data_IF_558780159149
#
_entry.id   IF_558780159149
#
_cell.length_a   1.000
_cell.length_b   1.000
_cell.length_c   1.000
_cell.angle_alpha   90.00
_cell.angle_beta   90.00
_cell.angle_gamma   90.00
#
_symmetry.space_group_name_H-M   'P 1'
#
loop_
_entity.id
_entity.type
_entity.pdbx_description
1 polymer ?
#
# COMPACT_ATOMS: atom_id res chain seq x y z
N UNK A 1 -31.86 -25.79 -16.28
CA UNK A 1 -32.60 -25.43 -17.45
C UNK A 1 -31.41 -24.18 -17.57
N UNK A 2 -30.45 -23.63 -18.68
CA UNK A 2 -29.47 -22.53 -18.80
C UNK A 2 -30.17 -21.37 -18.57
N UNK A 3 -29.81 -20.43 -17.99
CA UNK A 3 -30.11 -18.87 -17.81
C UNK A 3 -29.60 -18.25 -19.25
N UNK A 4 -29.38 -18.89 -20.21
CA UNK A 4 -28.31 -17.78 -20.84
C UNK A 4 -29.37 -16.64 -21.81
N UNK A 5 -30.77 -16.75 -21.90
CA UNK A 5 -31.35 -16.10 -22.71
C UNK A 5 -32.12 -15.18 -22.72
N UNK A 6 -32.23 -14.38 -21.57
CA UNK A 6 -32.45 -13.05 -20.60
C UNK A 6 -31.97 -12.16 -19.58
N UNK A 7 -30.81 -12.46 -19.90
CA UNK A 7 -30.05 -11.85 -19.00
C UNK A 7 -29.00 -12.33 -18.26
N UNK A 8 -27.22 -11.57 -18.47
CA UNK A 8 -26.25 -11.69 -18.04
C UNK A 8 -26.21 -11.94 -16.85
N UNK A 9 -26.26 -12.80 -16.02
CA UNK A 9 -26.34 -12.68 -13.95
C UNK A 9 -25.31 -12.65 -13.47
N UNK A 10 -24.58 -12.31 -12.34
CA UNK A 10 -24.12 -12.61 -12.21
C UNK A 10 -22.60 -14.19 -12.13
N UNK A 11 -23.53 -14.79 -12.12
CA UNK A 11 -23.03 -16.58 -12.43
C UNK A 11 -22.72 -17.09 -13.88
N UNK A 12 -23.20 -16.47 -14.97
CA UNK A 12 -22.88 -16.28 -16.39
C UNK A 12 -21.56 -15.46 -16.34
N UNK A 13 -21.45 -14.22 -15.81
CA UNK A 13 -20.37 -13.44 -15.80
C UNK A 13 -18.57 -14.17 -14.83
N UNK A 14 -19.44 -14.81 -13.89
CA UNK A 14 -18.43 -15.79 -13.12
C UNK A 14 -17.57 -16.94 -14.03
N UNK A 15 -18.86 -17.27 -14.82
CA UNK A 15 -18.29 -18.76 -15.56
C UNK A 15 -17.43 -17.63 -17.10
N UNK A 16 -17.90 -17.14 -17.64
CA UNK A 16 -16.64 -15.90 -18.66
C UNK A 16 -15.66 -15.83 -17.82
N UNK A 17 -15.70 -15.28 -16.97
CA UNK A 17 -13.71 -14.47 -16.49
C UNK A 17 -13.69 -16.20 -15.78
N UNK A 18 -14.19 -16.91 -15.58
CA UNK A 18 -13.33 -18.60 -15.35
C UNK A 18 -12.39 -18.87 -17.01
N UNK A 19 -13.17 -19.09 -17.77
CA UNK A 19 -12.92 -18.97 -19.08
C UNK A 19 -11.88 -18.44 -19.72
N UNK A 20 -11.89 -16.60 -19.50
CA UNK A 20 -11.12 -16.11 -20.11
C UNK A 20 -9.55 -16.20 -18.52
N UNK A 21 -9.82 -16.37 -17.87
CA UNK A 21 -8.80 -16.64 -16.90
C UNK A 21 -8.20 -18.31 -17.02
N UNK A 22 -8.62 -18.94 -17.20
CA UNK A 22 -7.80 -20.08 -17.77
C UNK A 22 -7.10 -20.19 -19.43
N UNK A 23 -7.88 -18.91 -20.48
CA UNK A 23 -7.43 -18.95 -21.64
C UNK A 23 -5.88 -17.59 -21.04
N UNK A 24 -5.99 -16.77 -20.62
CA UNK A 24 -4.78 -15.66 -20.49
C UNK A 24 -4.31 -15.77 -19.46
N UNK A 25 -4.72 -16.24 -18.03
CA UNK A 25 -3.88 -16.83 -16.95
C UNK A 25 -4.37 -15.81 -16.07
N UNK A 26 -4.37 -15.83 -14.53
CA UNK A 26 -4.00 -14.72 -13.77
C UNK A 26 -3.10 -13.99 -13.80
N UNK A 27 -1.65 -14.42 -14.07
CA UNK A 27 -1.07 -13.25 -13.95
C UNK A 27 -0.98 -11.94 -15.27
N UNK A 28 -1.56 -12.52 -16.03
CA UNK A 28 -2.02 -11.36 -17.74
C UNK A 28 -2.65 -10.49 -17.22
N UNK A 29 -3.96 -10.79 -16.62
CA UNK A 29 -5.12 -10.12 -16.13
C UNK A 29 -4.59 -9.56 -14.80
N UNK A 30 -3.74 -9.67 -14.06
CA UNK A 30 -3.42 -8.96 -12.76
C UNK A 30 -2.85 -8.07 -13.05
N UNK A 31 -1.69 -8.50 -14.55
CA UNK A 31 -0.72 -7.57 -15.04
C UNK A 31 -1.10 -6.31 -15.33
N UNK A 32 -2.44 -6.61 -16.15
CA UNK A 32 -2.98 -5.52 -17.22
C UNK A 32 -4.19 -4.70 -16.06
N UNK A 33 -4.86 -5.37 -15.18
CA UNK A 33 -5.06 -4.75 -14.11
C UNK A 33 -4.83 -3.57 -13.14
N UNK A 34 -3.14 -3.95 -13.17
CA UNK A 34 -2.61 -3.23 -11.67
C UNK A 34 -2.06 -2.07 -13.10
N UNK A 35 -1.93 -2.04 -14.26
CA UNK A 35 -1.44 -0.86 -15.24
C UNK A 35 -2.45 -0.02 -15.11
N UNK A 36 -3.55 -0.43 -15.28
CA UNK A 36 -4.83 0.07 -15.60
C UNK A 36 -5.59 0.44 -14.32
N UNK A 37 -5.46 -0.19 -13.22
CA UNK A 37 -6.17 0.96 -12.35
C UNK A 37 -4.83 1.84 -11.86
N UNK A 38 -3.92 2.11 -12.05
CA UNK A 38 -2.83 2.94 -11.88
C UNK A 38 -2.89 3.70 -12.59
N UNK A 39 -3.48 4.22 -13.99
CA UNK A 39 -4.03 4.47 -14.84
C UNK A 39 -5.20 5.39 -14.36
N UNK A 40 -6.18 4.80 -14.05
CA UNK A 40 -7.21 5.00 -13.63
C UNK A 40 -7.53 5.80 -12.55
N UNK A 41 -6.86 5.58 -11.35
CA UNK A 41 -6.19 6.23 -10.12
C UNK A 41 -5.33 7.56 -10.50
N UNK A 42 -4.74 7.72 -11.25
CA UNK A 42 -4.15 9.03 -11.27
C UNK A 42 -4.72 9.67 -11.97
N UNK A 43 -5.51 9.87 -12.68
CA UNK A 43 -6.63 10.08 -13.93
C UNK A 43 -7.71 11.06 -13.16
N UNK A 44 -7.89 9.91 -11.67
CA UNK A 44 -9.14 10.53 -10.96
C UNK A 44 -8.31 11.63 -9.78
N UNK A 45 -7.21 11.56 -9.89
CA UNK A 45 -6.79 12.60 -8.94
C UNK A 45 -6.55 13.90 -9.30
N UNK A 46 -5.88 13.80 -10.72
CA UNK A 46 -6.22 15.02 -11.30
C UNK A 46 -7.19 15.82 -11.82
N UNK A 47 -7.95 14.80 -12.09
CA UNK A 47 -9.31 15.24 -12.77
C UNK A 47 -10.30 15.90 -11.31
N UNK A 48 -10.22 15.33 -9.73
CA UNK A 48 -10.91 15.93 -9.11
C UNK A 48 -9.79 16.94 -8.67
N UNK A 49 -8.74 17.23 -9.17
CA UNK A 49 -8.06 18.44 -8.83
C UNK A 49 -8.38 19.55 -9.97
N UNK A 50 -8.80 19.64 -10.74
CA UNK A 50 -9.19 20.43 -11.82
C UNK A 50 -10.85 20.60 -11.69
N UNK A 51 -11.71 19.36 -11.08
CA UNK A 51 -12.92 19.39 -10.69
C UNK A 51 -12.97 20.37 -9.06
N UNK A 52 -12.53 20.34 -8.29
CA UNK A 52 -12.39 20.50 -6.84
C UNK A 52 -12.11 22.08 -6.25
N UNK A 53 -11.76 22.74 -7.74
CA UNK A 53 -12.16 24.24 -7.49
C UNK A 53 -13.21 24.67 -7.59
N UNK A 54 -14.40 23.63 -7.44
CA UNK A 54 -15.69 23.86 -7.81
C UNK A 54 -16.31 23.44 -6.49
N UNK A 55 -16.26 22.72 -5.18
CA UNK A 55 -16.76 21.92 -4.51
C UNK A 55 -15.34 21.39 -3.09
N UNK A 56 -15.20 22.93 -2.21
CA UNK A 56 -15.05 22.79 -0.91
C UNK A 56 -15.75 21.67 0.03
N UNK A 57 -15.13 20.81 1.33
CA UNK A 57 -15.55 20.37 1.93
C UNK A 57 -16.29 18.64 1.75
N UNK A 58 -15.30 17.66 2.07
CA UNK A 58 -15.97 16.18 2.06
C UNK A 58 -14.08 15.46 2.71
N UNK A 59 -14.78 15.99 4.37
CA UNK A 59 -13.10 15.01 4.87
C UNK A 59 -14.28 13.86 5.72
N UNK A 60 -13.23 12.72 4.90
CA UNK A 60 -13.36 11.64 4.93
C UNK A 60 -12.44 10.51 5.00
N UNK A 61 -11.04 10.78 5.14
CA UNK A 61 -10.15 10.11 4.82
C UNK A 61 -9.81 8.93 6.04
N UNK A 62 -10.32 7.56 5.65
CA UNK A 62 -10.23 6.43 6.82
C UNK A 62 -8.66 6.15 6.13
N UNK A 63 -7.62 6.76 6.76
CA UNK A 63 -6.46 5.96 6.53
C UNK A 63 -6.38 4.36 6.70
N UNK A 64 -5.91 4.33 5.40
CA UNK A 64 -5.70 2.58 5.44
C UNK A 64 -4.42 2.15 6.52
N UNK A 65 -4.49 1.54 6.76
CA UNK A 65 -2.72 1.01 7.70
C UNK A 65 -2.06 0.40 6.64
N UNK A 66 -1.41 0.23 5.92
CA UNK A 66 -0.16 -0.35 5.16
C UNK A 66 -0.05 -1.33 5.95
N UNK A 67 -0.10 -2.73 5.77
CA UNK A 67 0.22 -4.07 5.98
C UNK A 67 1.70 -4.02 6.29
N UNK A 68 2.39 -3.91 7.80
CA UNK A 68 3.38 -4.15 8.11
C UNK A 68 3.45 -5.90 8.42
N UNK A 69 3.98 -6.09 7.01
CA UNK A 69 4.34 -7.87 7.49
C UNK A 69 5.57 -8.17 7.37
N UNK A 70 6.29 -8.36 8.78
CA UNK A 70 7.30 -9.20 8.63
C UNK A 70 7.77 -9.41 10.17
N UNK A 71 7.22 -10.33 10.70
CA UNK A 71 7.66 -10.72 12.37
C UNK A 71 9.29 -11.19 11.91
N UNK A 72 10.17 -11.19 13.31
CA UNK A 72 9.91 -11.48 14.58
C UNK A 72 10.74 -10.63 15.88
N UNK A 73 9.98 -10.33 16.98
CA UNK A 73 10.86 -10.01 18.57
C UNK A 73 10.24 -11.43 19.39
N UNK A 74 11.17 -11.98 18.97
CA UNK A 74 11.23 -12.72 19.90
C UNK A 74 12.50 -12.95 20.68
N UNK A 75 12.72 -12.41 22.11
CA UNK A 75 14.05 -12.98 22.58
C UNK A 75 15.07 -12.52 22.72
N UNK A 76 15.29 -11.27 23.58
CA UNK A 76 16.47 -10.95 24.00
C UNK A 76 15.77 -9.98 25.18
N UNK A 77 15.81 -10.72 26.48
CA UNK A 77 15.76 -9.89 28.12
C UNK A 77 16.96 -10.68 28.81
N UNK A 78 17.79 -9.94 28.99
CA UNK A 78 18.64 -10.32 29.65
C UNK A 78 20.72 -10.02 29.61
N UNK A 79 21.24 -9.53 29.59
CA UNK A 79 21.36 -9.26 31.02
C UNK A 79 23.00 -8.05 30.79
N UNK A 80 23.42 -7.16 31.78
CA UNK A 80 24.43 -7.26 32.59
C UNK A 80 25.10 -5.80 32.70
N UNK A 81 25.35 -5.66 34.01
CA UNK A 81 25.37 -4.74 35.01
C UNK A 81 27.08 -4.04 34.16
N UNK A 82 27.51 -2.32 34.60
CA UNK A 82 28.26 -2.19 33.74
C UNK A 82 28.81 -0.97 34.26
N UNK A 83 28.37 -0.62 35.01
CA UNK A 83 29.18 0.52 35.71
C UNK A 83 30.71 1.28 35.29
N UNK A 84 30.76 2.40 34.13
CA UNK A 84 31.98 2.91 34.36
C UNK A 84 32.13 4.41 34.20
N UNK A 85 32.95 5.10 35.33
CA UNK A 85 32.63 6.08 35.73
C UNK A 85 32.81 7.79 34.79
N UNK A 86 31.92 8.39 35.73
CA UNK A 86 32.40 9.65 34.81
C UNK A 86 33.65 9.78 35.10
N UNK A 87 35.13 10.44 33.97
CA UNK A 87 36.21 10.91 34.34
C UNK A 87 35.80 12.29 33.67
N UNK A 88 36.42 13.35 34.15
CA UNK A 88 35.90 14.83 34.61
C UNK A 88 37.03 15.77 33.82
N UNK A 89 36.78 16.44 32.60
CA UNK A 89 37.81 17.95 32.38
C UNK A 89 38.60 17.74 31.49
N UNK A 90 38.64 18.03 30.43
CA UNK A 90 39.52 19.67 29.94
C UNK A 90 38.78 20.21 28.57
N UNK A 91 38.58 21.79 28.78
CA UNK A 91 38.56 22.32 27.20
C UNK A 91 39.81 23.46 27.44
N UNK A 92 40.19 23.13 26.62
CA UNK A 92 41.13 24.33 25.96
C UNK A 92 42.05 23.35 24.65
N UNK A 93 41.79 23.50 23.67
CA UNK A 93 43.10 23.80 22.83
C UNK A 93 43.01 25.10 21.48
N UNK A 94 43.99 25.72 22.35
CA UNK A 94 44.20 27.05 21.23
C UNK A 94 44.32 27.40 20.12
N UNK A 95 44.02 28.13 19.52
CA UNK A 95 44.72 28.75 18.16
C UNK A 95 46.06 28.64 18.02
N UNK A 96 46.60 27.63 16.76
CA UNK A 96 47.72 27.46 16.19
C UNK A 96 46.98 27.36 14.36
N UNK A 97 47.36 27.74 13.39
CA UNK A 97 48.30 28.96 12.96
C UNK A 97 48.20 29.66 11.81
#
# INVERSE_FOLDING_TARGET
MFPLLLGLGPSELLIILAIVLLLFGGSRLAGLGKSTGRAIKEFKEETKDIKGQSKATDVNDPKPVEGQQARPAADQVREDDGVHEAEIVDPEHKKGL
#
